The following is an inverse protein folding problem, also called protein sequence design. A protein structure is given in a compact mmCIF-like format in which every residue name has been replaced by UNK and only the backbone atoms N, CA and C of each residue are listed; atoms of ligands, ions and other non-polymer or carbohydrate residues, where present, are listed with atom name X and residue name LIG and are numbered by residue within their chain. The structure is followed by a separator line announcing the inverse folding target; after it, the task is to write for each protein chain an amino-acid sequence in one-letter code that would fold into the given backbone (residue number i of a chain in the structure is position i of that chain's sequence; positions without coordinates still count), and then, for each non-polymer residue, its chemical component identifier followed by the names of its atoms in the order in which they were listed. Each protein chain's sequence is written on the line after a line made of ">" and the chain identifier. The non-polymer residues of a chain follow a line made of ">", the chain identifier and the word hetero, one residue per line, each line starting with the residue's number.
data_IF_181108345475
#
_entry.id   IF_181108345475
#
_cell.length_a   1.000
_cell.length_b   1.000
_cell.length_c   1.000
_cell.angle_alpha   90.00
_cell.angle_beta   90.00
_cell.angle_gamma   90.00
#
_symmetry.space_group_name_H-M   'P 1'
#
loop_
_entity.id
_entity.type
_entity.pdbx_description
1 polymer ?
#
# COMPACT_ATOMS: atom_id res chain seq x y z
N UNK A 1 25.55 10.43 41.85
CA UNK A 1 24.26 10.70 40.97
C UNK A 1 22.99 10.79 41.79
N UNK A 2 22.22 11.81 41.78
CA UNK A 2 21.29 12.24 42.58
C UNK A 2 19.89 11.02 42.48
N UNK A 3 19.37 10.60 43.14
CA UNK A 3 18.23 9.31 43.27
C UNK A 3 16.96 9.94 42.70
N UNK A 4 16.71 11.12 42.42
CA UNK A 4 15.60 12.10 41.44
C UNK A 4 16.25 11.37 39.85
N UNK A 5 17.77 11.10 39.32
CA UNK A 5 18.45 11.24 38.17
C UNK A 5 17.70 9.92 37.89
N UNK A 6 18.06 8.90 38.74
CA UNK A 6 17.64 7.59 38.49
C UNK A 6 16.43 6.78 38.45
N UNK A 7 15.08 8.08 39.53
CA UNK A 7 13.93 7.38 39.24
C UNK A 7 13.23 7.99 38.23
N UNK A 8 13.51 9.30 37.02
CA UNK A 8 13.27 10.22 36.38
C UNK A 8 13.89 9.04 34.93
N UNK A 9 14.95 7.93 34.72
CA UNK A 9 15.53 7.23 33.93
C UNK A 9 14.98 6.31 33.52
N UNK A 10 14.27 5.57 35.57
CA UNK A 10 13.51 4.24 35.51
C UNK A 10 11.82 4.59 35.03
N UNK A 11 11.55 5.46 34.90
CA UNK A 11 9.97 6.11 34.85
C UNK A 11 10.47 6.25 33.44
N UNK A 12 10.85 6.91 32.78
CA UNK A 12 10.93 6.82 31.24
C UNK A 12 11.42 5.21 30.48
N UNK A 13 12.01 4.54 30.73
CA UNK A 13 12.37 3.53 30.79
C UNK A 13 11.35 1.95 31.10
N UNK A 14 10.05 2.60 32.25
CA UNK A 14 9.03 2.02 32.73
C UNK A 14 8.11 2.23 31.54
N UNK A 15 7.91 3.48 30.62
CA UNK A 15 6.77 4.37 29.57
C UNK A 15 7.16 3.39 28.35
N UNK A 16 8.23 3.25 28.18
CA UNK A 16 8.77 2.68 27.42
C UNK A 16 8.27 0.99 26.85
N UNK A 17 8.25 0.63 27.70
CA UNK A 17 7.99 -0.92 28.24
C UNK A 17 6.16 -0.85 27.98
N UNK A 18 5.57 -0.19 28.19
CA UNK A 18 3.76 -0.15 28.60
C UNK A 18 3.61 0.29 26.46
N UNK A 19 4.10 1.07 25.92
CA UNK A 19 3.71 0.74 24.28
C UNK A 19 3.89 -0.26 23.79
N UNK A 20 4.81 -0.91 24.26
CA UNK A 20 4.56 -2.59 23.13
C UNK A 20 3.62 -3.52 23.67
N UNK A 21 2.37 -3.42 24.57
CA UNK A 21 1.00 -4.19 24.96
C UNK A 21 -0.10 -3.98 24.33
N UNK A 22 0.00 -3.04 23.19
CA UNK A 22 -1.21 -3.22 22.67
C UNK A 22 -1.00 -3.27 21.04
N UNK A 23 -0.35 -4.03 21.08
CA UNK A 23 -0.20 -4.87 19.67
C UNK A 23 -1.09 -6.23 18.92
N UNK A 24 -2.25 -5.97 19.65
CA UNK A 24 -2.88 -7.41 19.57
C UNK A 24 -4.41 -6.40 19.33
N UNK A 25 -4.72 -6.56 17.63
CA UNK A 25 -6.02 -6.29 17.01
C UNK A 25 -6.05 -5.94 15.99
N UNK A 26 -4.75 -5.54 14.99
CA UNK A 26 -4.81 -5.00 13.85
C UNK A 26 -3.29 -4.27 13.47
N UNK A 27 -3.08 -4.80 12.17
CA UNK A 27 -1.88 -4.87 11.26
C UNK A 27 -1.04 -5.99 11.77
N UNK A 28 -1.45 -6.87 10.65
CA UNK A 28 0.31 -7.86 10.66
C UNK A 28 0.55 -7.27 9.26
N UNK A 29 1.69 -6.68 10.03
CA UNK A 29 2.77 -5.91 9.22
C UNK A 29 3.48 -5.14 10.31
N UNK A 30 4.59 -5.71 10.59
CA UNK A 30 5.82 -4.60 11.33
C UNK A 30 5.45 -3.75 11.64
N UNK A 31 5.07 -2.87 12.79
CA UNK A 31 6.01 -1.47 13.06
C UNK A 31 7.51 -1.82 13.40
N UNK A 32 8.14 -1.70 12.68
CA UNK A 32 9.01 -1.17 13.55
C UNK A 32 9.43 -0.01 14.10
N UNK A 33 9.53 0.21 15.51
CA UNK A 33 9.86 0.94 15.93
C UNK A 33 10.83 1.85 15.50
N UNK A 34 10.41 3.31 15.53
CA UNK A 34 11.92 4.25 15.23
C UNK A 34 11.77 4.77 16.65
N UNK A 35 13.14 4.35 17.28
CA UNK A 35 13.49 5.45 18.24
C UNK A 35 14.82 6.08 17.84
N UNK A 36 14.71 6.85 17.35
CA UNK A 36 15.81 7.77 16.52
C UNK A 36 15.45 9.00 16.89
N UNK A 37 15.72 8.94 18.29
CA UNK A 37 15.55 9.91 19.43
C UNK A 37 16.08 10.40 20.77
N UNK A 38 17.84 10.32 19.97
CA UNK A 38 18.74 10.87 21.02
C UNK A 38 19.95 11.02 20.03
N UNK A 39 20.17 11.99 19.75
CA UNK A 39 21.44 12.17 18.84
C UNK A 39 21.28 13.62 19.35
N UNK A 40 20.66 14.19 19.95
CA UNK A 40 21.35 16.14 20.29
C UNK A 40 20.38 16.45 21.45
N UNK A 41 21.18 16.99 22.07
CA UNK A 41 20.97 17.50 23.62
C UNK A 41 19.50 19.11 23.37
N UNK A 42 19.55 19.08 22.16
CA UNK A 42 18.86 19.88 21.87
C UNK A 42 16.74 19.88 21.69
N UNK A 43 16.12 19.91 22.03
CA UNK A 43 14.93 19.11 21.77
C UNK A 43 14.12 19.69 20.63
N UNK A 44 14.24 20.73 20.23
CA UNK A 44 13.99 21.49 18.62
C UNK A 44 14.31 20.41 17.67
N UNK A 45 15.78 20.28 17.51
CA UNK A 45 16.55 19.09 16.78
C UNK A 45 16.12 17.94 16.94
N UNK A 46 15.83 17.32 18.22
CA UNK A 46 15.46 16.33 18.20
C UNK A 46 14.17 15.84 17.55
N UNK A 47 13.23 16.70 18.06
CA UNK A 47 11.58 16.76 17.46
C UNK A 47 11.87 16.96 15.30
N UNK A 48 12.57 17.63 15.23
CA UNK A 48 12.87 18.07 13.39
C UNK A 48 13.28 16.83 13.09
N UNK A 49 14.31 16.44 13.57
CA UNK A 49 14.62 14.72 12.93
C UNK A 49 14.03 13.32 12.83
N UNK A 50 12.72 13.57 14.00
CA UNK A 50 12.32 12.63 14.02
C UNK A 50 11.24 12.45 13.69
N UNK A 51 10.46 14.00 13.06
CA UNK A 51 8.90 14.17 12.33
C UNK A 51 9.70 14.25 10.76
N UNK A 52 11.26 14.27 10.53
CA UNK A 52 11.39 13.56 9.06
C UNK A 52 11.83 12.34 8.52
N UNK A 53 12.14 11.53 9.75
CA UNK A 53 12.68 10.19 9.73
C UNK A 53 10.96 9.29 9.85
N UNK A 54 10.08 10.01 10.41
CA UNK A 54 8.32 9.60 10.09
C UNK A 54 7.91 9.68 8.75
N UNK A 55 7.82 10.77 8.43
CA UNK A 55 7.80 11.27 7.22
C UNK A 55 8.47 10.60 5.99
N UNK A 56 9.80 10.11 6.00
CA UNK A 56 10.36 9.42 5.41
C UNK A 56 9.86 7.72 5.33
N UNK A 57 10.06 7.47 6.27
CA UNK A 57 9.13 5.85 6.88
C UNK A 57 7.59 6.08 6.01
N UNK A 58 6.66 7.01 6.22
CA UNK A 58 5.93 7.36 5.64
C UNK A 58 5.25 7.07 4.01
N UNK A 59 6.27 8.08 3.57
CA UNK A 59 6.72 7.81 2.20
C UNK A 59 7.12 6.56 1.01
N UNK A 60 7.97 5.98 2.18
CA UNK A 60 8.39 4.84 1.88
C UNK A 60 7.49 4.08 1.68
N UNK A 61 6.51 3.73 2.61
CA UNK A 61 5.63 2.30 3.07
C UNK A 61 4.51 2.52 2.09
N UNK A 62 4.25 4.11 1.69
CA UNK A 62 3.36 4.08 0.67
C UNK A 62 3.48 4.07 -1.14
N UNK A 63 5.05 4.20 -1.30
CA UNK A 63 5.47 4.20 -2.41
C UNK A 63 5.49 2.64 -2.60
N UNK A 64 5.99 1.52 -1.82
CA UNK A 64 5.85 0.11 -1.96
C UNK A 64 4.68 -0.26 -2.04
N UNK A 65 3.83 0.37 -1.37
CA UNK A 65 2.32 -0.28 -1.41
C UNK A 65 1.58 0.51 -2.58
N UNK A 66 2.16 0.96 -3.13
CA UNK A 66 1.86 1.47 -4.20
C UNK A 66 1.99 0.74 -5.76
N UNK A 67 3.29 0.15 -5.56
CA UNK A 67 4.23 -0.74 -6.64
C UNK A 67 3.37 -1.68 -6.64
N UNK A 68 3.40 -2.65 -5.22
CA UNK A 68 2.37 -3.76 -5.23
C UNK A 68 1.15 -3.34 -5.88
N UNK A 69 0.12 -2.64 -5.32
CA UNK A 69 -0.87 -2.17 -6.13
C UNK A 69 -1.33 -2.22 -7.26
N UNK A 70 -0.06 -1.75 -8.29
CA UNK A 70 0.14 -1.64 -9.85
C UNK A 70 0.51 -2.82 -10.48
N UNK A 71 0.82 -4.02 -9.64
CA UNK A 71 1.21 -5.29 -9.99
C UNK A 71 0.35 -5.90 -10.32
N UNK A 72 -0.82 -5.65 -9.22
CA UNK A 72 -1.77 -6.25 -9.29
C UNK A 72 -2.81 -6.12 -10.28
N UNK A 73 -2.99 -4.60 -10.26
CA UNK A 73 -4.04 -3.78 -11.28
C UNK A 73 -3.43 -4.25 -12.98
N UNK A 74 -2.54 -4.29 -13.01
CA UNK A 74 -1.50 -4.69 -14.39
C UNK A 74 -1.84 -5.71 -14.46
N UNK A 75 -1.89 -7.44 -13.51
CA UNK A 75 -1.81 -8.66 -13.98
C UNK A 75 -3.12 -8.58 -14.42
N UNK A 76 -5.00 -7.97 -13.27
CA UNK A 76 -5.87 -7.96 -13.47
C UNK A 76 -6.17 -7.39 -14.35
N UNK A 77 -5.81 -6.56 -15.48
CA UNK A 77 -6.22 -5.61 -16.52
C UNK A 77 -5.85 -6.61 -18.19
N UNK A 78 -4.22 -7.30 -17.61
CA UNK A 78 -3.77 -8.00 -18.89
C UNK A 78 -4.85 -9.19 -19.03
N UNK A 79 -4.76 -9.98 -17.91
CA UNK A 79 -5.65 -11.47 -18.13
C UNK A 79 -7.50 -10.59 -18.75
N UNK A 80 -7.80 -9.65 -17.90
CA UNK A 80 -9.12 -9.21 -18.67
C UNK A 80 -9.47 -9.20 -19.68
N UNK A 81 -8.15 -8.44 -20.08
CA UNK A 81 -8.20 -7.70 -21.45
C UNK A 81 -8.42 -8.85 -22.50
N UNK A 82 -7.88 -10.46 -22.26
CA UNK A 82 -7.66 -10.94 -23.56
C UNK A 82 -9.06 -11.85 -23.72
N UNK A 83 -9.89 -11.29 -22.39
CA UNK A 83 -10.92 -12.35 -21.94
C UNK A 83 -11.88 -12.47 -23.12
N UNK A 84 -13.29 -12.90 -23.57
CA UNK A 84 -14.28 -12.82 -24.32
C UNK A 84 -15.18 -12.26 -22.54
N UNK A 85 -16.11 -11.44 -23.23
CA UNK A 85 -17.19 -11.11 -22.40
C UNK A 85 -17.75 -12.13 -21.73
N UNK A 86 -18.05 -11.64 -20.32
CA UNK A 86 -18.69 -12.73 -19.58
C UNK A 86 -17.85 -14.04 -18.96
N UNK A 87 -16.55 -14.40 -19.63
CA UNK A 87 -16.01 -15.29 -19.00
C UNK A 87 -15.20 -14.81 -18.27
N UNK A 88 -14.43 -16.01 -17.23
CA UNK A 88 -13.71 -15.15 -15.70
C UNK A 88 -12.65 -16.53 -16.10
N UNK A 89 -11.44 -15.97 -15.71
CA UNK A 89 -10.20 -16.22 -15.33
C UNK A 89 -9.40 -16.19 -14.22
N UNK A 90 -8.55 -16.77 -14.07
CA UNK A 90 -7.39 -16.75 -12.84
C UNK A 90 -6.58 -15.36 -13.23
N UNK A 91 -6.31 -14.75 -12.42
CA UNK A 91 -4.73 -13.63 -11.95
C UNK A 91 -4.60 -13.87 -10.85
N UNK A 92 -2.80 -13.57 -10.88
CA UNK A 92 -1.76 -13.41 -9.82
C UNK A 92 -0.82 -12.73 -10.13
N UNK A 93 -0.31 -12.73 -9.15
CA UNK A 93 1.43 -11.70 -8.92
C UNK A 93 2.03 -12.36 -7.86
N UNK A 94 2.97 -12.59 -8.11
CA UNK A 94 4.00 -13.14 -7.54
C UNK A 94 5.20 -12.27 -7.27
N UNK A 95 5.57 -11.64 -6.13
CA UNK A 95 6.44 -11.00 -5.69
C UNK A 95 8.31 -11.26 -5.26
N UNK A 96 9.16 -10.64 -5.67
CA UNK A 96 10.21 -11.48 -4.97
C UNK A 96 10.41 -11.20 -3.62
N UNK A 97 9.73 -11.19 -2.75
CA UNK A 97 9.51 -11.11 -1.68
C UNK A 97 9.93 -12.41 -0.63
N UNK A 98 10.32 -12.27 0.65
CA UNK A 98 9.99 -13.61 1.10
C UNK A 98 8.89 -14.04 1.86
N UNK A 99 8.86 -15.58 1.62
CA UNK A 99 7.34 -15.93 2.24
C UNK A 99 6.32 -15.70 1.44
N UNK A 100 6.56 -15.21 0.08
CA UNK A 100 5.01 -14.64 -0.24
C UNK A 100 4.37 -13.16 -0.02
N UNK A 101 5.32 -12.46 0.58
CA UNK A 101 4.74 -11.19 1.26
C UNK A 101 4.20 -10.37 -0.34
N UNK A 102 3.46 -9.93 0.35
CA UNK A 102 2.78 -9.14 -1.53
C UNK A 102 2.32 -9.88 -2.37
N UNK A 103 2.54 -10.59 -2.42
CA UNK A 103 1.52 -11.98 -3.79
C UNK A 103 -0.09 -11.75 -3.32
N UNK A 104 -0.57 -11.64 -4.27
CA UNK A 104 -2.19 -11.59 -5.02
C UNK A 104 -2.36 -12.53 -6.15
N UNK A 105 -3.77 -12.83 -5.67
CA UNK A 105 -4.41 -14.07 -6.25
C UNK A 105 -5.82 -14.05 -6.30
N UNK A 106 -6.58 -14.24 -7.39
CA UNK A 106 -8.05 -14.00 -7.57
C UNK A 106 -8.57 -14.02 -9.12
N UNK A 107 -10.11 -13.99 -9.30
CA UNK A 107 -10.38 -13.65 -10.45
C UNK A 107 -11.10 -12.70 -11.23
N UNK A 108 -10.70 -12.65 -12.18
CA UNK A 108 -11.49 -11.75 -13.30
C UNK A 108 -12.33 -12.04 -14.36
N UNK A 109 -13.74 -11.15 -14.58
CA UNK A 109 -14.20 -11.27 -15.73
C UNK A 109 -14.60 -9.93 -16.36
N UNK A 110 -14.69 -9.76 -17.35
CA UNK A 110 -14.97 -8.52 -18.03
C UNK A 110 -16.69 -8.79 -18.33
N UNK A 111 -17.26 -7.77 -18.09
CA UNK A 111 -18.60 -8.08 -18.39
C UNK A 111 -19.35 -7.01 -18.74
N UNK A 112 -18.68 -5.74 -19.74
CA UNK A 112 -19.05 -5.02 -20.32
C UNK A 112 -18.30 -4.34 -21.12
N UNK A 113 -18.64 -4.48 -22.38
CA UNK A 113 -17.61 -3.17 -23.25
C UNK A 113 -18.30 -1.52 -23.13
N UNK A 114 -17.65 -0.81 -22.79
CA UNK A 114 -17.93 0.74 -22.65
C UNK A 114 -17.38 1.41 -23.64
N UNK A 115 -18.53 1.64 -24.76
CA UNK A 115 -17.87 2.16 -25.95
C UNK A 115 -17.27 3.59 -25.45
N UNK A 116 -16.11 4.28 -25.86
CA UNK A 116 -15.54 5.54 -25.96
C UNK A 116 -14.59 6.04 -27.38
N UNK A 117 -14.68 6.87 -27.87
CA UNK A 117 -13.92 7.27 -28.98
C UNK A 117 -12.50 7.38 -29.18
N UNK A 118 -12.04 7.47 -27.41
CA UNK A 118 -10.73 7.63 -27.39
C UNK A 118 -9.82 6.67 -27.71
N UNK A 119 -10.48 5.59 -26.65
CA UNK A 119 -10.39 4.20 -26.47
C UNK A 119 -11.07 2.92 -26.47
N UNK A 120 -10.94 1.85 -26.59
CA UNK A 120 -12.15 0.76 -26.06
C UNK A 120 -11.78 0.54 -24.37
N UNK A 121 -12.95 0.75 -23.83
CA UNK A 121 -12.57 -0.03 -22.40
C UNK A 121 -13.58 -1.12 -21.93
N UNK A 122 -13.38 -1.93 -20.90
CA UNK A 122 -14.10 -2.69 -20.28
C UNK A 122 -14.40 -2.68 -18.96
N UNK A 123 -15.74 -2.49 -18.41
CA UNK A 123 -16.27 -2.81 -17.16
C UNK A 123 -15.56 -4.30 -16.48
N UNK A 124 -14.96 -4.30 -15.83
CA UNK A 124 -14.48 -6.23 -15.00
C UNK A 124 -15.16 -5.82 -13.82
N UNK A 125 -15.43 -7.26 -13.24
CA UNK A 125 -15.68 -7.66 -11.99
C UNK A 125 -14.76 -8.85 -11.60
N UNK A 126 -13.81 -8.27 -10.46
CA UNK A 126 -12.71 -9.00 -9.46
C UNK A 126 -13.11 -9.29 -8.12
N UNK A 127 -12.21 -10.45 -8.01
CA UNK A 127 -12.41 -10.73 -6.67
C UNK A 127 -10.31 -11.18 -6.25
N UNK A 128 -10.27 -11.09 -5.22
CA UNK A 128 -9.34 -11.11 -4.27
C UNK A 128 -9.22 -12.45 -3.48
N UNK A 129 -8.99 -13.59 -3.35
CA UNK A 129 -8.68 -14.66 -2.23
C UNK A 129 -8.49 -14.29 -1.12
N UNK A 130 -9.26 -14.74 0.35
CA UNK A 130 -9.56 -14.21 0.87
C UNK A 130 -9.99 -12.93 1.70
N UNK A 131 -10.47 -12.62 0.15
CA UNK A 131 -11.29 -11.39 0.80
C UNK A 131 -12.65 -11.96 0.27
N UNK A 132 -13.85 -11.72 0.98
CA UNK A 132 -15.29 -11.72 0.39
C UNK A 132 -16.06 -10.77 -0.73
N UNK A 133 -15.47 -9.61 -0.75
CA UNK A 133 -15.75 -8.42 -1.05
C UNK A 133 -15.43 -8.84 -2.93
N UNK A 134 -16.74 -8.20 -4.07
CA UNK A 134 -16.60 -7.80 -5.33
C UNK A 134 -16.09 -7.16 -5.40
N UNK A 135 -15.14 -6.39 -6.48
CA UNK A 135 -15.10 -5.13 -6.92
C UNK A 135 -15.38 -4.96 -8.78
N UNK A 136 -15.80 -4.00 -8.89
CA UNK A 136 -16.22 -3.64 -9.72
C UNK A 136 -15.24 -2.29 -10.40
N UNK A 137 -14.39 -1.98 -11.38
CA UNK A 137 -13.81 -1.53 -11.94
C UNK A 137 -13.70 -1.37 -13.37
N UNK A 138 -12.80 -0.46 -14.34
CA UNK A 138 -12.73 -0.38 -15.60
C UNK A 138 -11.53 -0.73 -16.09
N UNK A 139 -11.21 -1.34 -17.28
CA UNK A 139 -9.61 -1.12 -18.11
C UNK A 139 -9.91 -0.62 -19.11
N UNK A 140 -9.01 0.00 -19.92
CA UNK A 140 -8.90 0.36 -21.06
C UNK A 140 -7.81 0.36 -22.17
N UNK A 141 -7.59 -0.02 -23.00
CA UNK A 141 -6.36 -0.42 -24.05
C UNK A 141 -5.80 0.98 -24.20
N UNK A 142 -4.55 0.65 -23.70
CA UNK A 142 -3.66 1.89 -24.00
C UNK A 142 -2.36 1.05 -25.07
N UNK A 143 -1.45 1.66 -25.51
CA UNK A 143 -0.43 1.64 -26.57
C UNK A 143 0.02 0.20 -26.45
N UNK A 144 0.37 -0.10 -25.71
CA UNK A 144 0.85 -1.17 -24.78
C UNK A 144 0.16 -2.36 -24.39
N UNK A 145 -0.91 -2.30 -24.20
CA UNK A 145 -1.98 -3.45 -23.56
C UNK A 145 -3.11 -2.59 -23.05
N UNK A 146 -3.77 -3.61 -22.16
CA UNK A 146 -5.27 -3.32 -21.46
C UNK A 146 -4.28 -2.64 -19.78
N UNK A 147 -5.03 -1.83 -19.71
CA UNK A 147 -4.38 -0.98 -18.35
C UNK A 147 -5.40 -0.63 -17.89
N UNK A 148 -5.33 -0.66 -16.05
CA UNK A 148 -6.39 -0.18 -15.37
C UNK A 148 -6.86 1.14 -15.29
N UNK A 149 -8.00 1.70 -15.16
CA UNK A 149 -8.79 2.86 -15.90
C UNK A 149 -8.67 3.55 -14.50
N UNK A 150 -8.79 3.46 -13.37
CA UNK A 150 -9.26 3.68 -11.83
C UNK A 150 -7.77 4.81 -11.79
N UNK A 151 -8.25 6.22 -11.56
CA UNK A 151 -7.20 7.12 -11.18
C UNK A 151 -7.08 6.97 -9.76
N UNK A 152 -6.15 6.19 -9.35
CA UNK A 152 -5.24 5.87 -8.09
C UNK A 152 -4.41 7.02 -8.54
N UNK A 153 -4.51 7.89 -7.22
CA UNK A 153 -4.66 9.43 -6.92
C UNK A 153 -2.79 9.87 -7.91
N UNK A 154 -3.43 10.81 -8.85
CA UNK A 154 -2.48 11.46 -10.09
C UNK A 154 -0.84 11.40 -9.59
N UNK A 155 -0.43 10.54 -10.19
CA UNK A 155 1.19 10.94 -10.28
C UNK A 155 1.39 12.26 -10.82
N UNK A 156 2.97 12.84 -10.36
CA UNK A 156 3.27 14.03 -10.65
C UNK A 156 2.70 15.08 -11.43
N UNK A 157 2.46 14.84 -12.63
CA UNK A 157 2.02 15.32 -13.65
C UNK A 157 0.78 16.65 -13.19
N UNK A 158 -0.17 16.25 -12.09
CA UNK A 158 -1.10 17.23 -11.53
C UNK A 158 -0.70 18.22 -10.52
N UNK A 159 0.00 17.82 -9.57
CA UNK A 159 0.91 18.48 -8.45
C UNK A 159 -0.57 18.76 -7.14
N UNK A 160 -0.11 19.52 -6.75
CA UNK A 160 -0.77 19.92 -5.67
C UNK A 160 -2.38 20.39 -6.05
N UNK A 161 -3.06 20.12 -7.43
CA UNK A 161 -4.70 20.15 -7.86
C UNK A 161 -5.41 19.14 -7.34
N UNK A 162 -5.82 19.11 -5.96
CA UNK A 162 -6.43 18.63 -5.48
C UNK A 162 -7.12 18.91 -3.89
#
# INVERSE_FOLDING_TARGET
>A
MGRAAVRALALLAAAAGLAGCQAAGGIAGGIAGVTTGAVTANPAVGYAVAAGVEAATDAAVKYVSRNMQRGEQDAISQTAGTLPLGVAADWKIEHALPFGYGDAEGRVRPVREIPNPLTPCREVVVTVKGAPEHFITSICKARDGWRWAAAEPAVARWGALQ
#
